data_IF_703624184541
#
_entry.id   IF_703624184541
#
_cell.length_a   1.000
_cell.length_b   1.000
_cell.length_c   1.000
_cell.angle_alpha   90.00
_cell.angle_beta   90.00
_cell.angle_gamma   90.00
#
_symmetry.space_group_name_H-M   'P 1'
#
loop_
_entity.id
_entity.type
_entity.pdbx_description
1 polymer ?
#
# COMPACT_ATOMS: atom_id res chain seq x y z
N UNK A 1 9.08 -18.94 -1.84
CA UNK A 1 7.94 -18.22 -1.87
C UNK A 1 7.30 -18.18 -3.19
N UNK A 2 5.72 -17.87 -3.31
CA UNK A 2 5.02 -17.96 -4.28
C UNK A 2 5.37 -16.66 -5.77
N UNK A 3 5.74 -17.10 -7.10
CA UNK A 3 5.95 -15.83 -7.64
C UNK A 3 4.93 -14.72 -7.36
N UNK A 4 5.65 -13.41 -7.41
CA UNK A 4 4.41 -12.22 -7.71
C UNK A 4 4.91 -11.79 -8.19
N UNK A 5 3.65 -11.06 -9.35
CA UNK A 5 3.70 -9.54 -10.03
C UNK A 5 4.01 -7.96 -9.43
N UNK A 6 4.90 -7.46 -9.83
CA UNK A 6 5.19 -6.47 -9.62
C UNK A 6 4.98 -5.59 -10.15
N UNK A 7 4.08 -4.51 -9.78
CA UNK A 7 3.31 -3.28 -10.31
C UNK A 7 4.10 -2.11 -10.03
N UNK A 8 4.15 -1.10 -11.11
CA UNK A 8 4.62 0.08 -10.61
C UNK A 8 5.80 0.16 -10.03
N UNK A 9 6.67 1.84 -9.67
CA UNK A 9 5.69 2.68 -10.46
C UNK A 9 6.26 2.55 -12.00
N UNK A 10 5.93 3.45 -12.63
CA UNK A 10 6.33 3.54 -14.06
C UNK A 10 8.35 3.89 -14.42
N UNK A 11 8.43 4.44 -13.17
CA UNK A 11 10.05 5.27 -12.60
C UNK A 11 10.22 5.32 -11.27
N UNK A 12 11.72 5.42 -10.48
CA UNK A 12 11.97 5.48 -9.52
C UNK A 12 13.14 6.38 -9.60
N UNK A 13 13.29 6.82 -8.63
CA UNK A 13 14.47 8.16 -8.04
C UNK A 13 14.79 7.99 -7.18
N UNK A 14 15.87 8.42 -6.56
CA UNK A 14 16.45 8.09 -4.73
C UNK A 14 16.62 7.19 -4.44
N UNK A 15 16.73 6.93 -3.03
CA UNK A 15 16.57 5.48 -2.16
C UNK A 15 15.31 4.87 -2.40
N UNK A 16 15.52 3.80 -3.21
CA UNK A 16 14.83 2.59 -3.61
C UNK A 16 14.47 1.61 -2.16
N UNK A 17 13.21 1.70 -1.46
CA UNK A 17 12.65 0.15 -0.60
C UNK A 17 12.06 -0.72 -0.98
N UNK A 18 12.03 -1.46 -0.24
CA UNK A 18 11.49 -3.01 -0.65
C UNK A 18 10.86 -3.80 0.80
N UNK A 19 9.45 -3.91 0.73
CA UNK A 19 8.84 -4.49 1.56
C UNK A 19 8.15 -5.52 0.92
N UNK A 20 8.45 -6.27 0.16
CA UNK A 20 8.14 -7.35 -0.69
C UNK A 20 8.10 -8.36 0.78
N UNK A 21 6.60 -9.25 0.58
CA UNK A 21 6.50 -10.21 1.63
C UNK A 21 5.71 -9.78 2.62
N UNK A 22 5.55 -8.51 3.11
CA UNK A 22 5.15 -7.71 4.19
C UNK A 22 3.59 -7.61 4.15
N UNK A 23 2.83 -8.65 4.35
CA UNK A 23 1.08 -7.98 3.76
C UNK A 23 0.28 -7.95 4.30
N UNK A 24 0.51 -8.42 5.65
CA UNK A 24 -0.36 -8.21 6.82
C UNK A 24 -0.44 -6.74 7.36
N UNK A 25 -0.67 -5.56 6.86
CA UNK A 25 -0.84 -4.45 7.31
C UNK A 25 -1.70 -4.31 8.55
N UNK A 26 -1.61 -3.60 9.55
CA UNK A 26 -2.62 -3.07 10.64
C UNK A 26 -2.54 -1.92 10.29
N UNK A 27 -1.50 -0.82 10.15
CA UNK A 27 -1.89 0.70 9.77
C UNK A 27 -1.09 0.78 9.14
N UNK A 28 -1.11 2.11 8.71
CA UNK A 28 -0.24 3.21 7.82
C UNK A 28 -0.35 4.35 8.32
N UNK A 29 0.63 4.75 8.66
CA UNK A 29 1.13 6.44 9.44
C UNK A 29 1.14 6.81 8.15
N UNK A 30 1.22 8.24 8.00
CA UNK A 30 1.41 8.98 6.90
C UNK A 30 1.49 10.41 6.64
N UNK A 31 2.60 10.85 7.07
CA UNK A 31 2.94 12.20 6.98
C UNK A 31 2.72 12.80 5.29
N UNK A 32 2.11 14.03 5.39
CA UNK A 32 1.84 14.82 3.93
C UNK A 32 1.63 15.71 4.19
N UNK A 33 1.44 16.90 2.90
CA UNK A 33 1.00 18.22 2.54
C UNK A 33 0.64 18.36 0.98
N UNK A 34 0.12 19.48 0.90
CA UNK A 34 -0.13 19.94 -0.38
C UNK A 34 0.54 19.75 -1.66
N UNK A 35 0.22 18.44 -2.54
CA UNK A 35 0.64 17.71 -3.39
C UNK A 35 1.82 17.17 -2.96
N UNK A 36 2.33 16.77 -2.15
CA UNK A 36 3.38 15.78 -1.32
C UNK A 36 3.11 14.59 0.20
N UNK A 37 3.43 13.72 -0.45
CA UNK A 37 3.79 12.64 0.66
C UNK A 37 4.94 12.60 0.88
N UNK A 38 5.54 13.23 2.23
CA UNK A 38 6.70 13.25 2.90
C UNK A 38 7.48 11.78 3.53
N UNK A 39 6.34 11.22 4.54
CA UNK A 39 6.78 10.13 4.66
C UNK A 39 5.62 9.09 4.98
N UNK A 40 5.96 7.61 4.82
CA UNK A 40 5.17 6.41 5.07
C UNK A 40 5.93 5.26 6.56
N UNK A 41 5.11 4.75 7.59
CA UNK A 41 5.46 4.11 7.83
C UNK A 41 4.30 2.44 7.63
N UNK A 42 4.57 1.59 7.93
CA UNK A 42 3.84 0.47 8.07
C UNK A 42 4.10 -0.12 9.47
N UNK A 43 2.72 -0.89 9.99
CA UNK A 43 2.76 -1.58 10.95
C UNK A 43 2.27 -3.13 10.42
N UNK A 44 2.82 -4.02 11.13
CA UNK A 44 2.32 -5.41 10.51
C UNK A 44 2.03 -6.39 11.28
N UNK A 45 0.78 -7.28 11.53
CA UNK A 45 0.58 -8.23 12.64
C UNK A 45 1.96 -9.59 11.90
N UNK A 46 2.47 -9.80 13.58
CA UNK A 46 2.88 -11.38 12.77
C UNK A 46 2.32 -12.41 13.96
N UNK A 47 1.86 -13.49 13.09
CA UNK A 47 1.25 -14.58 13.62
C UNK A 47 2.65 -14.82 15.06
N UNK A 48 1.97 -15.17 16.30
CA UNK A 48 3.18 -15.73 17.28
C UNK A 48 2.75 -17.19 16.99
N UNK A 49 4.02 -18.52 17.67
CA UNK A 49 4.01 -18.94 17.24
C UNK A 49 3.69 -19.76 18.56
N UNK A 50 2.57 -20.69 18.29
CA UNK A 50 2.20 -21.65 19.38
C UNK A 50 0.98 -20.96 20.16
N UNK A 51 -0.16 -21.67 19.86
CA UNK A 51 -1.58 -21.79 20.08
C UNK A 51 -2.25 -20.70 20.82
N UNK A 52 -3.28 -19.98 20.24
CA UNK A 52 -4.00 -18.76 20.74
C UNK A 52 -3.89 -17.86 21.60
N UNK A 53 -3.95 -16.67 20.86
CA UNK A 53 -4.27 -15.28 21.35
C UNK A 53 -3.36 -13.82 21.07
N UNK A 54 -2.14 -14.00 20.93
CA UNK A 54 -1.65 -12.86 20.82
C UNK A 54 -0.99 -12.31 19.04
N UNK A 55 -1.58 -11.64 19.00
CA UNK A 55 -1.21 -10.60 17.35
C UNK A 55 -0.43 -9.73 17.73
N UNK A 56 1.39 -10.26 17.75
CA UNK A 56 2.19 -9.19 18.17
C UNK A 56 2.26 -8.45 16.38
N UNK A 57 2.28 -6.74 16.85
CA UNK A 57 2.84 -5.98 15.82
C UNK A 57 4.27 -5.07 15.94
N UNK A 58 4.38 -5.36 14.86
CA UNK A 58 5.96 -4.80 14.70
C UNK A 58 5.54 -3.63 13.58
N UNK A 59 6.98 -2.27 13.38
CA UNK A 59 6.96 -1.40 12.59
C UNK A 59 7.78 -1.66 11.90
N UNK A 60 7.59 -1.06 10.47
CA UNK A 60 8.66 -1.01 9.33
C UNK A 60 9.41 0.69 10.02
N UNK A 61 11.00 0.76 9.39
CA UNK A 61 11.16 1.81 9.44
C UNK A 61 10.49 2.76 8.78
N UNK A 62 10.42 4.17 8.76
CA UNK A 62 10.08 4.84 8.31
C UNK A 62 10.57 5.28 6.57
N UNK A 63 9.64 5.04 5.55
CA UNK A 63 10.19 5.85 4.35
C UNK A 63 10.13 7.43 4.12
N UNK A 64 10.91 7.73 3.74
CA UNK A 64 10.53 9.74 4.01
C UNK A 64 11.18 10.07 5.29
N UNK A 65 10.97 11.67 5.72
CA UNK A 65 10.78 12.41 6.91
C UNK A 65 9.92 12.59 6.85
N UNK A 66 9.36 12.48 8.56
CA UNK A 66 7.58 12.54 8.88
C UNK A 66 7.93 14.59 9.30
N UNK A 67 7.89 15.49 8.24
CA UNK A 67 8.22 16.68 8.41
C UNK A 67 7.15 17.09 7.62
N UNK A 68 5.77 16.81 7.37
CA UNK A 68 4.71 16.86 6.66
C UNK A 68 4.01 18.16 7.32
N UNK A 69 3.14 18.97 7.14
CA UNK A 69 2.09 19.92 7.80
C UNK A 69 0.61 18.60 8.26
N UNK A 70 0.59 17.42 7.67
CA UNK A 70 -0.61 17.00 8.19
C UNK A 70 0.09 15.53 8.27
N UNK A 71 -0.70 14.98 9.46
CA UNK A 71 -0.40 13.61 9.31
C UNK A 71 -1.37 12.65 9.54
N UNK A 72 -1.83 11.87 9.40
CA UNK A 72 -3.40 10.63 8.76
C UNK A 72 -2.48 9.17 9.64
N UNK A 73 -3.89 8.29 10.05
CA UNK A 73 -3.51 6.99 10.44
C UNK A 73 -4.39 6.04 9.82
N UNK A 74 -3.92 5.25 8.70
CA UNK A 74 -5.17 4.17 8.60
C UNK A 74 -5.01 3.02 9.50
N UNK A 75 -6.09 2.86 9.68
CA UNK A 75 -6.08 1.56 10.60
C UNK A 75 -6.90 0.67 10.18
N UNK A 76 -6.36 -0.55 9.73
CA UNK A 76 -7.08 -1.96 9.23
C UNK A 76 -7.86 -2.74 10.37
N UNK A 77 -8.96 -2.82 10.21
CA UNK A 77 -9.10 -3.99 11.17
C UNK A 77 -8.29 -5.41 10.54
N UNK A 78 -7.57 -6.20 10.82
CA UNK A 78 -7.64 -7.70 10.04
C UNK A 78 -7.38 -8.51 11.50
N UNK A 79 -8.17 -9.84 11.01
CA UNK A 79 -8.45 -10.23 9.32
C UNK A 79 -9.37 -9.31 8.60
N UNK A 80 -10.04 -9.24 9.30
CA UNK A 80 -11.45 -8.99 8.53
C UNK A 80 -11.24 -7.42 7.31
N UNK A 81 -10.82 -6.95 7.75
CA UNK A 81 -9.92 -5.51 7.09
C UNK A 81 -8.85 -5.76 5.99
N UNK A 82 -8.94 -5.59 5.17
CA UNK A 82 -7.78 -6.25 4.34
C UNK A 82 -7.93 -5.07 3.08
N UNK A 83 -6.25 -4.65 2.25
CA UNK A 83 -6.04 -3.58 1.27
C UNK A 83 -6.71 -4.50 0.06
N UNK A 84 -7.30 -3.53 -0.98
CA UNK A 84 -7.88 -4.43 -1.98
C UNK A 84 -7.22 -3.70 -3.32
N UNK A 85 -7.26 -2.31 -3.07
CA UNK A 85 -6.54 -1.08 -4.46
C UNK A 85 -5.52 -0.39 -3.39
N UNK A 86 -4.92 -0.06 -4.37
CA UNK A 86 -4.13 1.85 -3.94
C UNK A 86 -3.66 2.56 -5.47
N UNK A 87 -4.47 3.70 -5.01
CA UNK A 87 -4.47 4.36 -6.06
C UNK A 87 -3.87 5.84 -6.01
N UNK A 88 -3.89 6.79 -6.96
CA UNK A 88 -3.16 8.31 -6.25
C UNK A 88 -2.37 8.68 -7.85
N UNK A 89 -1.87 10.12 -7.85
CA UNK A 89 -1.56 10.66 -8.80
C UNK A 89 0.22 11.03 -8.35
N UNK A 90 1.22 11.14 -9.95
CA UNK A 90 1.90 11.57 -9.62
C UNK A 90 1.76 12.96 -10.85
N UNK A 91 2.70 14.06 -10.18
CA UNK A 91 3.22 15.16 -11.05
C UNK A 91 4.50 15.38 -11.56
N UNK A 92 4.59 15.60 -13.03
CA UNK A 92 6.22 14.94 -13.33
C UNK A 92 7.13 13.96 -12.64
N UNK A 93 6.29 12.70 -12.25
CA UNK A 93 7.43 11.75 -12.07
C UNK A 93 7.22 11.25 -10.59
N UNK A 94 7.07 12.83 -9.76
CA UNK A 94 6.57 13.04 -8.77
C UNK A 94 5.27 12.34 -7.49
N UNK A 95 5.32 11.50 -6.25
CA UNK A 95 4.10 11.38 -5.93
C UNK A 95 3.39 11.95 -5.18
N UNK A 96 2.10 12.63 -5.05
CA UNK A 96 1.73 13.76 -4.83
C UNK A 96 0.22 13.20 -4.22
N UNK A 97 0.02 12.23 -4.89
CA UNK A 97 -1.33 12.00 -3.78
C UNK A 97 -1.19 10.33 -3.66
N UNK A 98 -2.22 9.37 -2.56
CA UNK A 98 -2.41 8.59 -2.34
C UNK A 98 -4.19 8.19 -1.74
N UNK A 99 -4.81 7.00 -1.89
CA UNK A 99 -6.08 6.75 -1.37
C UNK A 99 -5.53 4.74 -1.09
N UNK A 100 -5.76 4.50 -0.36
CA UNK A 100 -5.78 3.35 0.04
C UNK A 100 -7.28 2.93 0.16
N UNK A 101 -7.73 1.99 -0.61
CA UNK A 101 -8.88 0.95 -0.53
C UNK A 101 -9.05 -0.23 0.21
N UNK A 102 -9.57 -0.53 1.29
CA UNK A 102 -9.84 -1.78 2.08
C UNK A 102 -11.00 -2.37 1.42
N UNK A 103 -11.43 -3.68 1.57
CA UNK A 103 -12.72 -4.32 1.15
C UNK A 103 -13.92 -3.84 2.15
N UNK A 104 -13.52 -2.56 2.91
CA UNK A 104 -14.69 -1.85 3.75
C UNK A 104 -14.59 -1.08 3.58
N UNK A 105 -13.89 0.06 3.44
CA UNK A 105 -13.93 1.71 2.83
C UNK A 105 -12.74 2.21 2.33
N UNK A 106 -12.88 3.54 1.84
CA UNK A 106 -11.22 4.12 1.47
C UNK A 106 -11.18 4.76 2.05
N UNK A 107 -9.46 5.26 2.44
CA UNK A 107 -8.98 6.26 2.95
C UNK A 107 -8.14 7.45 1.93
N UNK A 108 -8.19 8.35 2.08
CA UNK A 108 -7.81 9.31 1.12
C UNK A 108 -8.58 10.37 0.62
N UNK A 109 -8.46 11.21 -0.20
CA UNK A 109 -6.96 11.23 -0.88
C UNK A 109 -5.83 11.65 -0.05
N UNK A 110 -5.02 11.21 0.36
CA UNK A 110 -3.86 11.81 1.24
C UNK A 110 -3.03 12.76 0.46
N UNK A 111 -2.09 13.61 0.74
CA UNK A 111 -1.18 14.53 -0.02
C UNK A 111 -2.18 16.26 -1.05
N UNK A 112 -3.27 15.28 -1.69
CA UNK A 112 -4.34 16.20 -2.17
C UNK A 112 -4.72 17.07 -1.12
N UNK A 113 -4.83 18.67 -0.98
CA UNK A 113 -5.50 19.49 0.11
C UNK A 113 -6.60 20.45 -0.58
N UNK A 114 -7.52 20.18 -1.21
CA UNK A 114 -8.42 21.37 -2.03
C UNK A 114 -7.64 21.80 -3.30
N UNK A 115 -8.30 22.16 -4.51
CA UNK A 115 -8.42 22.48 -5.56
C UNK A 115 -8.00 21.11 -6.53
N UNK A 116 -9.10 20.89 -7.33
CA UNK A 116 -8.85 20.42 -9.02
C UNK A 116 -8.02 21.01 -9.28
N UNK A 117 -6.88 20.19 -9.27
CA UNK A 117 -5.31 21.00 -10.42
C UNK A 117 -5.59 20.24 -11.80
N UNK A 118 -6.74 21.52 -12.43
CA UNK A 118 -6.91 20.87 -14.66
C UNK A 118 -5.86 21.01 -14.72
N UNK A 119 -4.34 20.29 -14.37
CA UNK A 119 -3.28 20.20 -14.62
C UNK A 119 -2.61 19.17 -15.38
N UNK A 120 -2.42 19.57 -16.86
CA UNK A 120 -2.50 18.05 -17.95
C UNK A 120 -1.31 17.68 -17.69
N UNK A 121 -0.21 17.57 -16.39
CA UNK A 121 1.22 16.91 -16.27
C UNK A 121 0.67 15.53 -15.53
N UNK A 122 -0.18 15.86 -14.61
CA UNK A 122 -1.03 14.84 -13.66
C UNK A 122 -1.37 13.38 -14.34
N UNK A 123 -0.62 12.49 -13.57
CA UNK A 123 -0.54 10.65 -14.16
C UNK A 123 -1.12 10.32 -13.00
N UNK A 124 -2.66 9.60 -13.02
CA UNK A 124 -3.25 8.98 -12.31
C UNK A 124 -2.97 7.19 -12.53
N UNK A 125 -3.09 6.69 -11.70
CA UNK A 125 -2.65 5.69 -10.88
C UNK A 125 -3.72 4.62 -10.20
N UNK A 126 -4.27 3.26 -10.61
CA UNK A 126 -4.84 2.41 -10.06
C UNK A 126 -4.12 1.30 -9.80
N UNK A 127 -4.12 0.51 -8.85
CA UNK A 127 -3.14 -0.83 -8.83
C UNK A 127 -4.28 -1.42 -7.66
N UNK A 128 -5.73 -2.24 -8.53
CA UNK A 128 -6.37 -3.35 -7.87
C UNK A 128 -5.89 -4.93 -8.04
N UNK A 129 -5.62 -5.53 -7.01
CA UNK A 129 -5.34 -6.36 -6.57
C UNK A 129 -5.94 -7.26 -5.73
N UNK A 130 -7.33 -7.83 -6.14
CA UNK A 130 -8.12 -8.51 -5.46
C UNK A 130 -8.50 -9.49 -5.56
N UNK A 131 -8.78 -10.68 -4.73
CA UNK A 131 -9.31 -10.00 -3.69
C UNK A 131 -8.25 -10.86 -2.54
N UNK A 132 -9.13 -11.43 -1.25
CA UNK A 132 -8.46 -11.37 -0.05
C UNK A 132 -6.58 -12.21 -0.14
N UNK A 133 -6.03 -12.18 0.33
CA UNK A 133 -4.30 -12.65 0.13
C UNK A 133 -3.40 -12.32 -1.01
N UNK A 134 -3.98 -11.82 -2.00
CA UNK A 134 -3.59 -11.20 -2.94
C UNK A 134 -2.53 -10.07 -2.89
N UNK A 135 -2.44 -9.44 -1.79
CA UNK A 135 -1.49 -8.16 -1.76
C UNK A 135 -0.29 -8.88 -1.22
N UNK A 136 0.71 -8.37 -1.49
CA UNK A 136 2.01 -9.32 -1.30
C UNK A 136 3.43 -8.20 -0.89
N UNK A 137 3.01 -6.75 -0.22
CA UNK A 137 3.74 -6.12 0.02
C UNK A 137 4.05 -4.64 -0.69
N UNK A 138 4.60 -3.51 -0.69
CA UNK A 138 4.99 -2.76 -0.91
C UNK A 138 6.31 -2.63 -1.96
N UNK A 139 6.55 -1.90 -2.67
CA UNK A 139 7.76 -0.86 -2.31
C UNK A 139 7.80 -0.34 -3.52
N UNK A 140 9.03 1.25 -3.39
CA UNK A 140 8.99 2.65 -4.09
C UNK A 140 10.38 3.04 -3.74
N UNK A 141 10.06 4.28 -3.64
CA UNK A 141 11.43 5.19 -3.38
C UNK A 141 11.10 6.48 -2.84
N UNK A 142 12.39 7.18 -1.86
CA UNK A 142 12.22 8.28 -1.21
C UNK A 142 13.44 9.20 -2.27
N UNK A 143 13.17 10.31 -2.59
CA UNK A 143 13.74 11.29 -2.87
C UNK A 143 13.84 12.89 -2.19
N UNK A 144 15.13 13.43 -1.94
CA UNK A 144 14.86 14.31 -0.65
C UNK A 144 14.06 14.35 0.16
N UNK A 145 14.30 13.37 0.92
CA UNK A 145 13.45 13.31 2.10
C UNK A 145 11.57 13.18 2.05
N UNK A 146 11.55 12.98 0.88
CA UNK A 146 10.08 12.69 0.62
C UNK A 146 9.65 11.43 -0.25
N UNK A 147 8.29 10.72 0.07
CA UNK A 147 8.23 9.57 -1.00
C UNK A 147 7.85 10.03 -2.49
N UNK A 148 9.16 9.68 -2.99
CA UNK A 148 8.76 10.22 -4.39
C UNK A 148 8.19 8.79 -5.23
N UNK A 149 8.04 7.50 -5.20
CA UNK A 149 7.81 6.44 -5.79
C UNK A 149 6.92 5.37 -5.12
N UNK A 150 5.39 4.60 -5.39
CA UNK A 150 4.98 3.54 -4.93
C UNK A 150 4.39 2.40 -5.78
N UNK A 151 4.77 1.40 -5.53
CA UNK A 151 4.15 0.40 -6.40
C UNK A 151 4.20 -0.78 -5.25
N UNK A 152 3.32 -1.75 -6.07
CA UNK A 152 2.56 -3.17 -5.58
C UNK A 152 3.21 -4.21 -5.54
N UNK A 153 3.59 -5.28 -4.42
CA UNK A 153 3.16 -6.88 -5.18
C UNK A 153 2.05 -7.69 -5.33
N UNK A 154 1.98 -8.21 -6.27
CA UNK A 154 0.74 -8.91 -6.17
C UNK A 154 0.76 -10.47 -6.00
N UNK A 155 0.56 -11.54 -5.39
CA UNK A 155 0.43 -12.74 -5.46
C UNK A 155 -0.78 -13.48 -6.08
N UNK A 156 -0.41 -14.39 -6.80
CA UNK A 156 -1.51 -15.58 -7.86
C UNK A 156 -2.69 -15.36 -6.93
N UNK A 157 -3.70 -15.34 -7.29
CA UNK A 157 -4.97 -15.88 -6.84
C UNK A 157 -5.59 -17.30 -7.21
N UNK A 158 -4.50 -17.95 -5.79
CA UNK A 158 -4.66 -19.37 -6.06
C UNK A 158 -5.86 -19.70 -5.55
N UNK A 159 -7.27 -19.83 -6.43
CA UNK A 159 -8.60 -20.70 -6.49
C UNK A 159 -8.03 -22.19 -6.25
N UNK A 160 -8.02 -22.68 -4.80
CA UNK A 160 -7.98 -24.10 -4.47
C UNK A 160 -9.44 -24.16 -4.41
N UNK A 161 -10.41 -24.06 -5.75
CA UNK A 161 -11.19 -24.70 -5.59
C UNK A 161 -11.43 -26.27 -4.89
N UNK A 162 -11.55 -26.91 -3.39
CA UNK A 162 -11.79 -27.82 -3.17
C UNK A 162 -12.64 -28.20 -4.10
N UNK A 163 -13.71 -27.77 -4.40
CA UNK A 163 -14.99 -28.54 -4.44
C UNK A 163 -15.31 -28.48 -6.06
N UNK A 164 -14.19 -28.75 -7.12
CA UNK A 164 -14.28 -29.01 -8.41
C UNK A 164 -13.74 -30.27 -8.74
N UNK A 165 -14.04 -31.10 -7.61
CA UNK A 165 -13.62 -32.42 -7.89
C UNK A 165 -14.80 -33.49 -8.56
N UNK A 166 -15.93 -32.78 -7.74
CA UNK A 166 -17.34 -33.24 -7.45
C UNK A 166 -18.32 -33.38 -8.80
N UNK A 167 -17.66 -33.09 -9.91
CA UNK A 167 -19.26 -33.34 -11.03
C UNK A 167 -18.33 -33.69 -12.09
N UNK A 168 -18.31 -35.28 -12.27
CA UNK A 168 -18.68 -36.06 -12.82
C UNK A 168 -19.76 -36.32 -13.77
N UNK A 169 -21.12 -35.87 -14.24
CA UNK A 169 -21.99 -36.67 -14.33
C UNK A 169 -21.64 -37.73 -15.76
#
# INVERSE_FOLDING_TARGET
MPEMVKLGPKSMEGLIWDAKGNSNIVEIQISHQQNIINSMQFSYASQSGEEDILMDVYASKTYGEPHGLKFSTVTIRYPEEYLVSVSGEYDKGKLISLVFCTNKKRHGPFGRTGGGSSDVSIDEFNFEFGPRFCFGGFHGSVKEGCLHAIGVYVKPHEIIDADSKFLNF
#
